data_IF_854166757068
#
_entry.id   IF_854166757068
#
_cell.length_a   1.000
_cell.length_b   1.000
_cell.length_c   1.000
_cell.angle_alpha   90.00
_cell.angle_beta   90.00
_cell.angle_gamma   90.00
#
_symmetry.space_group_name_H-M   'P 1'
#
loop_
_entity.id
_entity.type
_entity.pdbx_description
1 polymer ?
#
# COMPACT_ATOMS: atom_id res chain seq x y z
N UNK A 1 -15.26 11.61 29.91
CA UNK A 1 -14.69 11.90 28.50
C UNK A 1 -14.08 10.78 27.67
N UNK A 2 -13.80 10.05 26.95
CA UNK A 2 -13.16 9.49 26.06
C UNK A 2 -12.05 10.10 25.16
N UNK A 3 -10.70 10.23 24.98
CA UNK A 3 -9.86 11.32 24.45
C UNK A 3 -9.58 10.68 22.70
N UNK A 4 -10.15 11.50 21.87
CA UNK A 4 -9.86 10.57 20.57
C UNK A 4 -8.64 9.88 20.39
N UNK A 5 -7.47 9.80 21.10
CA UNK A 5 -6.22 8.87 21.33
C UNK A 5 -6.95 7.35 21.84
N UNK A 6 -7.58 7.49 22.70
CA UNK A 6 -8.61 6.19 23.26
C UNK A 6 -9.24 5.73 21.75
N UNK A 7 -10.14 6.28 21.21
CA UNK A 7 -10.62 6.05 20.13
C UNK A 7 -9.84 5.26 19.37
N UNK A 8 -8.43 5.91 18.60
CA UNK A 8 -8.12 5.47 17.07
C UNK A 8 -7.98 3.22 17.36
N UNK A 9 -7.47 2.94 18.93
CA UNK A 9 -7.30 1.38 18.41
C UNK A 9 -8.69 0.90 17.93
N UNK A 10 -9.67 1.82 18.26
CA UNK A 10 -11.10 1.08 18.07
C UNK A 10 -11.72 0.82 16.59
N UNK A 11 -11.07 1.75 15.82
CA UNK A 11 -10.76 2.16 14.62
C UNK A 11 -10.08 1.21 13.70
N UNK A 12 -8.98 0.81 14.35
CA UNK A 12 -8.43 -0.13 14.16
C UNK A 12 -9.04 -1.68 13.52
N UNK A 13 -9.53 -2.09 15.48
CA UNK A 13 -10.57 -3.15 15.49
C UNK A 13 -11.27 -3.40 14.75
N UNK A 14 -12.15 -2.52 14.37
CA UNK A 14 -13.53 -2.11 13.54
C UNK A 14 -12.85 -2.62 11.98
N UNK A 15 -11.64 -2.17 11.50
CA UNK A 15 -11.13 -2.14 10.02
C UNK A 15 -10.97 -3.59 10.09
N UNK A 16 -9.82 -4.11 10.81
CA UNK A 16 -9.79 -5.62 10.56
C UNK A 16 -10.82 -6.72 11.04
N UNK A 17 -11.83 -6.41 12.06
CA UNK A 17 -13.19 -7.23 12.01
C UNK A 17 -13.73 -7.25 10.63
N UNK A 18 -14.06 -6.38 9.69
CA UNK A 18 -14.81 -6.26 8.81
C UNK A 18 -14.08 -6.86 8.02
N UNK A 19 -12.65 -6.38 7.72
CA UNK A 19 -11.79 -6.90 6.91
C UNK A 19 -11.57 -8.76 6.86
N UNK A 20 -11.31 -9.07 8.10
CA UNK A 20 -11.47 -10.89 8.63
C UNK A 20 -12.92 -10.89 7.77
N UNK A 21 -14.02 -10.64 8.18
CA UNK A 21 -15.31 -11.06 7.99
C UNK A 21 -15.59 -10.89 6.41
N UNK A 22 -15.25 -9.96 5.77
CA UNK A 22 -15.48 -9.75 4.16
C UNK A 22 -14.65 -11.25 3.81
N UNK A 23 -13.58 -11.58 4.41
CA UNK A 23 -12.86 -12.32 3.85
C UNK A 23 -13.68 -13.76 3.99
N UNK A 24 -13.93 -14.06 5.20
CA UNK A 24 -14.48 -15.14 5.62
C UNK A 24 -15.82 -15.76 5.01
N UNK A 25 -16.82 -14.13 4.49
CA UNK A 25 -18.01 -14.28 3.80
C UNK A 25 -17.37 -14.87 2.02
N UNK A 26 -16.60 -14.12 1.56
CA UNK A 26 -15.27 -15.16 0.23
C UNK A 26 -15.35 -16.31 0.82
N UNK A 27 -14.85 -16.66 1.60
CA UNK A 27 -14.33 -18.18 1.80
C UNK A 27 -15.27 -19.39 1.50
N UNK A 28 -16.69 -18.97 2.09
CA UNK A 28 -17.95 -19.31 2.41
C UNK A 28 -18.40 -19.61 0.59
N UNK A 29 -18.24 -18.75 -0.46
CA UNK A 29 -18.12 -19.18 -1.80
C UNK A 29 -17.53 -20.03 -2.64
N UNK A 30 -15.74 -20.02 -1.95
CA UNK A 30 -15.01 -20.68 -2.81
C UNK A 30 -15.71 -22.25 -3.20
N UNK A 31 -16.26 -22.90 -1.95
CA UNK A 31 -16.15 -24.16 -2.79
C UNK A 31 -17.12 -24.35 -3.79
N UNK A 32 -17.56 -23.52 -3.88
CA UNK A 32 -18.78 -23.33 -5.47
C UNK A 32 -17.98 -23.00 -6.86
N UNK A 33 -17.53 -22.13 -6.41
CA UNK A 33 -16.49 -21.17 -7.64
C UNK A 33 -14.90 -22.01 -8.26
N UNK A 34 -14.98 -23.12 -7.57
CA UNK A 34 -13.58 -23.46 -7.41
C UNK A 34 -13.46 -24.14 -8.91
N UNK A 35 -14.39 -25.07 -9.21
CA UNK A 35 -14.89 -25.46 -10.60
C UNK A 35 -15.31 -24.53 -11.67
N UNK A 36 -15.31 -23.22 -11.86
CA UNK A 36 -15.93 -22.35 -12.59
C UNK A 36 -14.24 -21.73 -13.18
N UNK A 37 -13.09 -20.89 -12.42
CA UNK A 37 -11.96 -20.46 -12.53
C UNK A 37 -10.76 -21.83 -12.61
N UNK A 38 -10.59 -22.50 -11.48
CA UNK A 38 -9.47 -23.33 -11.52
C UNK A 38 -9.49 -24.68 -11.67
N UNK A 39 -10.52 -25.15 -11.23
CA UNK A 39 -10.58 -26.68 -12.05
C UNK A 39 -11.75 -26.85 -13.09
N UNK A 40 -11.53 -27.23 -14.16
CA UNK A 40 -12.81 -28.21 -14.80
C UNK A 40 -13.44 -29.38 -14.40
N UNK A 41 -12.76 -29.65 -13.13
CA UNK A 41 -13.44 -31.15 -12.65
C UNK A 41 -14.84 -31.65 -12.63
N UNK A 42 -15.60 -31.36 -12.21
CA UNK A 42 -16.99 -31.38 -12.19
C UNK A 42 -17.68 -31.08 -13.20
N UNK A 43 -17.88 -31.67 -14.51
CA UNK A 43 -18.96 -30.85 -15.42
C UNK A 43 -20.16 -30.02 -14.75
N UNK A 44 -20.93 -30.40 -13.74
CA UNK A 44 -21.72 -29.57 -13.03
C UNK A 44 -21.19 -28.22 -12.48
N UNK A 45 -19.85 -28.10 -12.43
CA UNK A 45 -19.67 -26.48 -11.53
C UNK A 45 -20.20 -25.72 -11.76
N UNK A 46 -20.26 -25.50 -12.61
CA UNK A 46 -21.19 -23.85 -13.50
C UNK A 46 -22.54 -24.06 -12.57
N UNK A 47 -23.33 -25.28 -12.49
CA UNK A 47 -24.57 -25.28 -12.63
C UNK A 47 -24.68 -24.58 -10.75
N UNK A 48 -23.68 -25.57 -10.29
CA UNK A 48 -23.44 -25.56 -8.91
C UNK A 48 -23.36 -23.70 -8.11
N UNK A 49 -22.62 -23.48 -9.02
CA UNK A 49 -22.30 -22.16 -8.54
C UNK A 49 -23.20 -20.87 -9.14
N UNK A 50 -24.30 -21.37 -10.20
CA UNK A 50 -25.44 -20.52 -10.56
C UNK A 50 -26.60 -20.72 -9.34
N UNK A 51 -26.71 -22.16 -8.84
CA UNK A 51 -27.51 -22.29 -8.00
C UNK A 51 -27.47 -21.57 -6.56
N UNK A 52 -25.83 -21.66 -6.29
CA UNK A 52 -25.28 -20.65 -5.09
C UNK A 52 -25.24 -19.47 -5.11
N UNK A 53 -25.39 -18.75 -6.36
CA UNK A 53 -25.88 -17.20 -6.77
C UNK A 53 -27.15 -16.92 -6.62
N UNK A 54 -27.73 -17.52 -7.20
CA UNK A 54 -29.44 -17.36 -7.12
C UNK A 54 -30.03 -17.87 -5.34
N UNK A 55 -29.49 -18.78 -4.82
CA UNK A 55 -29.73 -19.25 -3.38
C UNK A 55 -29.54 -17.93 -2.28
N UNK A 56 -28.11 -17.31 -2.93
CA UNK A 56 -27.72 -15.81 -1.65
C UNK A 56 -28.44 -15.17 -2.43
N UNK A 57 -28.97 -14.48 -3.40
CA UNK A 57 -29.60 -13.38 -3.66
C UNK A 57 -31.52 -13.54 -3.06
N UNK A 58 -31.68 -14.88 -3.20
CA UNK A 58 -32.91 -14.98 -2.89
C UNK A 58 -32.90 -14.75 -0.86
N UNK A 59 -31.62 -14.85 -0.64
CA UNK A 59 -31.46 -14.52 0.78
C UNK A 59 -32.60 -13.78 1.36
N UNK A 60 -33.50 -14.15 3.34
CA UNK A 60 -33.40 -12.92 3.46
C UNK A 60 -33.15 -11.44 3.71
N UNK A 61 -33.76 -10.60 3.24
CA UNK A 61 -32.96 -9.80 3.56
C UNK A 61 -32.30 -9.38 4.44
N UNK A 62 -32.54 -9.57 5.94
CA UNK A 62 -31.75 -9.71 7.08
C UNK A 62 -30.17 -9.91 7.01
N UNK A 63 -29.99 -11.00 6.08
CA UNK A 63 -28.76 -11.64 5.97
C UNK A 63 -27.66 -10.89 4.99
N UNK A 64 -28.21 -10.25 3.88
CA UNK A 64 -27.54 -8.85 3.40
C UNK A 64 -27.74 -7.93 4.80
N UNK A 65 -28.35 -7.30 5.14
CA UNK A 65 -28.14 -5.80 5.79
C UNK A 65 -27.17 -6.35 6.77
N UNK A 66 -26.66 -7.67 7.33
CA UNK A 66 -25.49 -8.03 8.20
C UNK A 66 -23.97 -7.78 7.62
N UNK A 67 -23.95 -8.08 5.99
CA UNK A 67 -22.69 -8.11 5.48
C UNK A 67 -22.83 -6.39 5.48
N UNK A 68 -23.91 -5.66 4.58
CA UNK A 68 -23.76 -4.08 4.52
C UNK A 68 -23.24 -3.32 6.07
N UNK A 69 -23.93 -3.79 7.03
CA UNK A 69 -23.28 -3.23 8.02
C UNK A 69 -21.98 -3.79 8.40
N UNK A 70 -21.53 -4.86 8.65
CA UNK A 70 -20.36 -4.74 9.10
C UNK A 70 -19.35 -4.08 7.85
N UNK A 71 -19.56 -4.13 6.64
CA UNK A 71 -18.81 -3.18 5.99
C UNK A 71 -18.69 -1.89 5.99
N UNK A 72 -20.00 -1.08 6.58
CA UNK A 72 -20.86 -0.01 7.35
C UNK A 72 -19.32 0.64 8.53
N UNK A 73 -19.21 -0.92 9.41
CA UNK A 73 -18.37 -0.73 10.73
C UNK A 73 -16.67 -0.59 9.91
N UNK A 74 -16.54 -0.94 9.06
CA UNK A 74 -15.15 -1.14 8.09
C UNK A 74 -14.97 0.37 8.22
N UNK A 75 -16.00 0.89 7.09
CA UNK A 75 -16.00 2.77 7.26
C UNK A 75 -15.75 3.82 8.30
N UNK A 76 -16.39 2.95 8.91
CA UNK A 76 -16.41 4.08 10.37
C UNK A 76 -15.27 3.85 10.77
N UNK A 77 -14.67 2.99 10.94
CA UNK A 77 -13.27 2.45 11.45
C UNK A 77 -12.00 3.18 10.43
N UNK A 78 -11.91 3.57 9.31
CA UNK A 78 -11.34 4.28 8.92
C UNK A 78 -11.60 5.63 8.51
N UNK A 79 -12.93 6.16 9.09
CA UNK A 79 -13.40 7.36 8.96
C UNK A 79 -12.85 7.68 10.56
N UNK A 80 -13.35 7.10 11.32
CA UNK A 80 -12.40 7.27 12.66
C UNK A 80 -10.92 7.96 12.53
N UNK A 81 -9.79 7.03 11.40
CA UNK A 81 -8.76 7.14 12.24
C UNK A 81 -7.99 8.63 10.51
N UNK A 82 -9.09 8.85 10.03
CA UNK A 82 -8.89 10.13 9.17
C UNK A 82 -9.15 11.52 9.87
N UNK A 83 -9.68 11.00 10.61
CA UNK A 83 -10.61 12.81 11.41
C UNK A 83 -8.72 13.19 12.05
N UNK A 84 -8.13 12.98 12.72
CA UNK A 84 -6.55 13.22 13.00
C UNK A 84 -5.86 12.14 12.49
N UNK A 85 -5.45 12.43 11.12
CA UNK A 85 -3.86 11.30 10.95
C UNK A 85 -2.84 11.48 11.53
N UNK A 86 -2.33 10.57 11.72
CA UNK A 86 -0.66 10.51 11.96
C UNK A 86 0.29 11.10 11.27
N UNK A 87 1.36 12.14 10.92
CA UNK A 87 1.93 12.64 9.92
C UNK A 87 3.02 10.68 9.46
N UNK A 88 3.09 10.33 10.57
CA UNK A 88 3.73 9.26 10.04
C UNK A 88 3.21 7.88 9.58
N UNK A 89 1.91 8.15 9.71
CA UNK A 89 0.76 6.95 9.49
C UNK A 89 -0.03 7.40 7.98
N UNK A 90 -0.14 8.64 7.73
CA UNK A 90 -1.01 9.32 7.04
C UNK A 90 -1.44 8.14 5.54
N UNK A 91 -0.11 8.11 4.94
CA UNK A 91 -0.05 7.41 3.77
C UNK A 91 -0.65 5.57 4.09
N UNK A 92 -0.15 5.06 4.72
CA UNK A 92 -0.70 3.57 5.43
C UNK A 92 -2.45 3.46 5.90
N UNK A 93 -2.89 4.62 6.20
CA UNK A 93 -4.62 4.87 6.33
C UNK A 93 -5.12 5.41 5.23
N UNK A 94 -4.77 5.87 4.23
CA UNK A 94 -5.29 6.59 2.95
C UNK A 94 -5.42 5.09 2.45
N UNK A 95 -3.99 5.06 1.79
CA UNK A 95 -3.71 3.47 0.61
C UNK A 95 -4.82 2.46 1.96
N UNK A 96 -4.96 2.28 2.38
CA UNK A 96 -5.85 1.33 3.44
C UNK A 96 -7.45 1.31 3.30
N UNK A 97 -8.04 2.56 3.03
CA UNK A 97 -8.95 2.84 2.81
C UNK A 97 -9.19 2.90 1.14
N UNK A 98 -8.15 3.31 0.50
CA UNK A 98 -8.42 3.14 -0.95
C UNK A 98 -8.72 1.62 -1.26
N UNK A 99 -8.08 0.79 -0.98
CA UNK A 99 -8.03 -0.68 -0.96
C UNK A 99 -9.50 -1.11 -0.48
N UNK A 100 -10.11 -0.85 0.70
CA UNK A 100 -11.21 -1.16 1.01
C UNK A 100 -12.29 -0.47 0.33
N UNK A 101 -12.07 0.70 0.22
CA UNK A 101 -13.25 1.25 -1.03
C UNK A 101 -13.42 0.88 -2.12
N UNK A 102 -12.32 0.21 -2.52
CA UNK A 102 -12.11 -0.86 -4.37
C UNK A 102 -12.90 -1.93 -4.08
N UNK A 103 -12.80 -2.57 -2.59
CA UNK A 103 -13.65 -3.98 -2.25
C UNK A 103 -14.78 -3.70 -2.61
N UNK A 104 -15.32 -2.38 -1.65
CA UNK A 104 -16.48 -2.36 -1.53
C UNK A 104 -17.19 -1.81 -3.48
N UNK A 105 -16.69 -1.22 -4.04
CA UNK A 105 -16.66 -0.63 -5.63
C UNK A 105 -17.26 -2.23 -6.19
N UNK A 106 -16.08 -3.08 -6.54
CA UNK A 106 -15.94 -3.89 -7.03
C UNK A 106 -17.18 -4.70 -6.52
N UNK A 107 -17.33 -5.21 -5.33
CA UNK A 107 -18.72 -6.31 -4.86
C UNK A 107 -20.14 -5.16 -5.19
N UNK A 108 -20.23 -4.19 -5.24
CA UNK A 108 -21.20 -2.98 -6.19
C UNK A 108 -21.49 -3.17 -7.25
N UNK A 109 -20.69 -3.07 -8.38
CA UNK A 109 -20.71 -3.19 -9.59
C UNK A 109 -20.67 -4.43 -10.04
N UNK A 110 -19.79 -5.28 -10.08
CA UNK A 110 -19.48 -6.40 -10.43
C UNK A 110 -19.84 -7.96 -9.72
N UNK A 111 -20.40 -8.25 -8.50
CA UNK A 111 -20.73 -8.99 -7.73
C UNK A 111 -22.14 -8.51 -7.58
N UNK A 112 -22.86 -7.39 -7.11
CA UNK A 112 -24.11 -7.09 -7.06
C UNK A 112 -24.78 -7.16 -8.54
N UNK A 113 -24.43 -7.19 -9.69
CA UNK A 113 -24.86 -6.45 -10.97
C UNK A 113 -24.86 -8.48 -11.30
N UNK A 114 -23.79 -8.95 -10.90
CA UNK A 114 -23.87 -10.36 -11.61
C UNK A 114 -24.68 -11.43 -11.16
N UNK A 115 -24.86 -10.75 -9.68
CA UNK A 115 -25.89 -11.62 -9.26
C UNK A 115 -27.81 -11.47 -9.45
N UNK A 116 -28.06 -10.22 -10.05
CA UNK A 116 -29.06 -9.68 -10.33
C UNK A 116 -29.26 -10.67 -11.82
N UNK A 117 -28.32 -10.35 -12.40
CA UNK A 117 -28.06 -11.28 -13.60
C UNK A 117 -28.17 -12.69 -13.86
N UNK A 118 -27.41 -13.35 -12.74
CA UNK A 118 -27.78 -14.68 -12.41
C UNK A 118 -29.61 -15.10 -11.55
N UNK A 119 -30.27 -14.45 -11.44
CA UNK A 119 -31.62 -14.56 -11.23
C UNK A 119 -32.18 -14.28 -12.54
N UNK A 120 -31.92 -13.01 -13.20
CA UNK A 120 -33.00 -12.91 -14.34
C UNK A 120 -32.72 -13.30 -15.38
N UNK A 121 -31.34 -14.32 -15.71
CA UNK A 121 -30.94 -15.26 -16.67
C UNK A 121 -30.42 -13.99 -18.01
N UNK A 122 -30.21 -12.68 -17.99
CA UNK A 122 -29.93 -11.36 -18.42
C UNK A 122 -28.54 -11.40 -18.41
N UNK A 123 -27.40 -12.26 -19.03
CA UNK A 123 -26.12 -11.85 -18.94
C UNK A 123 -25.72 -10.76 -19.89
N UNK A 124 -26.12 -10.44 -20.68
CA UNK A 124 -26.29 -8.93 -21.99
C UNK A 124 -25.54 -9.82 -22.72
N UNK A 125 -24.48 -9.29 -23.25
CA UNK A 125 -23.45 -10.22 -24.37
C UNK A 125 -22.86 -11.36 -24.15
N UNK A 126 -22.85 -11.76 -23.07
CA UNK A 126 -21.95 -13.02 -22.93
C UNK A 126 -22.28 -14.53 -22.52
N UNK A 127 -22.31 -15.17 -22.51
CA UNK A 127 -22.80 -16.50 -21.70
C UNK A 127 -23.06 -16.67 -20.37
N UNK A 128 -23.97 -17.48 -19.66
CA UNK A 128 -23.61 -17.85 -18.13
C UNK A 128 -22.78 -18.37 -17.86
N UNK A 129 -22.09 -19.03 -18.48
CA UNK A 129 -20.90 -19.35 -18.05
C UNK A 129 -19.63 -18.05 -17.84
N UNK A 130 -19.26 -17.70 -18.57
CA UNK A 130 -18.57 -16.31 -18.68
C UNK A 130 -18.70 -15.38 -17.49
N UNK A 131 -20.19 -14.97 -17.34
CA UNK A 131 -21.09 -14.59 -16.46
C UNK A 131 -20.42 -14.66 -14.85
N UNK A 132 -20.73 -16.32 -14.80
CA UNK A 132 -20.16 -16.97 -13.59
C UNK A 132 -18.55 -16.64 -13.40
N UNK A 133 -18.17 -16.74 -14.42
CA UNK A 133 -16.54 -16.55 -14.06
C UNK A 133 -16.28 -15.56 -13.83
N UNK A 134 -16.69 -14.51 -14.29
CA UNK A 134 -16.58 -13.02 -13.89
C UNK A 134 -17.02 -12.52 -12.64
N UNK A 135 -18.01 -13.02 -11.62
CA UNK A 135 -18.39 -13.10 -10.88
C UNK A 135 -17.40 -13.96 -9.71
N UNK A 136 -16.79 -14.99 -10.19
CA UNK A 136 -15.68 -15.44 -8.85
C UNK A 136 -14.47 -14.92 -9.47
N UNK A 137 -14.41 -14.16 -10.48
CA UNK A 137 -12.89 -13.20 -10.65
C UNK A 137 -12.92 -12.01 -9.84
N UNK A 138 -14.54 -11.55 -9.47
CA UNK A 138 -14.23 -10.59 -8.52
C UNK A 138 -14.00 -10.44 -6.95
N UNK A 139 -14.98 -12.07 -7.26
CA UNK A 139 -14.30 -12.41 -5.58
C UNK A 139 -12.36 -12.49 -5.32
N UNK A 140 -11.63 -12.93 -6.14
CA UNK A 140 -10.15 -13.36 -6.04
C UNK A 140 -9.88 -12.22 -6.05
N UNK A 141 -10.19 -10.78 -7.15
CA UNK A 141 -9.89 -9.15 -6.61
C UNK A 141 -9.98 -8.67 -5.53
N UNK A 142 -11.59 -8.87 -4.81
CA UNK A 142 -11.44 -8.54 -3.55
C UNK A 142 -10.89 -9.03 -2.62
N UNK A 143 -10.31 -10.27 -2.53
CA UNK A 143 -9.43 -10.93 -1.86
C UNK A 143 -8.13 -10.45 -1.76
N UNK A 144 -7.73 -9.73 -2.86
CA UNK A 144 -5.99 -9.72 -3.11
C UNK A 144 -6.50 -8.05 -2.78
N UNK A 145 -7.24 -6.94 -2.52
CA UNK A 145 -7.52 -5.78 -2.04
C UNK A 145 -7.82 -6.02 -0.13
N UNK A 146 -8.37 -6.83 -0.02
CA UNK A 146 -8.67 -6.79 1.50
C UNK A 146 -7.56 -7.59 1.98
N UNK A 147 -6.57 -8.39 1.68
CA UNK A 147 -5.20 -8.87 1.93
C UNK A 147 -4.71 -7.90 2.30
N UNK A 148 -5.09 -7.24 0.95
CA UNK A 148 -3.58 -5.74 1.27
C UNK A 148 -4.10 -4.61 2.71
N UNK A 149 -5.54 -4.71 2.73
CA UNK A 149 -6.47 -4.01 3.86
C UNK A 149 -5.21 -4.84 5.31
N UNK A 150 -5.87 -5.92 5.47
CA UNK A 150 -4.85 -6.42 6.52
C UNK A 150 -3.30 -6.02 6.46
N UNK A 151 -2.68 -6.52 5.53
CA UNK A 151 -1.40 -6.08 5.64
C UNK A 151 -0.74 -4.74 5.69
N UNK A 152 -1.62 -3.65 5.21
CA UNK A 152 -1.56 -2.79 5.35
C UNK A 152 -1.48 -2.28 7.02
N UNK A 153 -2.87 -2.90 7.56
CA UNK A 153 -3.02 -2.39 9.44
C UNK A 153 -2.02 -3.11 9.86
N UNK A 154 -1.52 -3.84 9.87
CA UNK A 154 -0.59 -5.12 10.54
C UNK A 154 0.44 -4.64 10.40
N UNK A 155 0.88 -4.04 9.44
CA UNK A 155 2.53 -3.27 8.79
C UNK A 155 2.49 -1.96 9.75
N UNK A 156 1.18 -1.25 9.39
CA UNK A 156 1.22 -0.30 10.65
C UNK A 156 1.51 -0.49 12.36
N UNK A 157 0.78 -1.31 12.43
CA UNK A 157 0.91 -1.78 13.29
C UNK A 157 2.12 -1.99 14.36
N UNK A 158 2.74 -2.58 13.28
CA UNK A 158 4.39 -3.24 13.62
C UNK A 158 5.15 -1.87 13.68
N UNK A 159 5.06 -1.29 12.62
CA UNK A 159 5.90 -0.01 12.85
C UNK A 159 5.50 0.69 14.00
N UNK A 160 4.69 1.09 14.02
CA UNK A 160 3.77 1.81 15.51
C UNK A 160 4.36 0.96 16.83
N UNK A 161 4.49 -0.49 16.82
CA UNK A 161 5.18 -1.16 18.36
C UNK A 161 6.71 -0.97 18.07
N UNK A 162 7.04 -1.15 16.47
CA UNK A 162 8.05 -0.83 17.04
C UNK A 162 9.49 0.25 17.44
N UNK A 163 8.37 1.68 16.93
CA UNK A 163 8.53 3.09 17.36
C UNK A 163 8.57 3.25 18.97
N UNK A 164 7.69 2.37 19.53
CA UNK A 164 7.47 2.43 20.95
C UNK A 164 8.68 2.16 21.91
N UNK A 165 9.15 0.70 21.09
CA UNK A 165 10.38 -0.05 21.39
C UNK A 165 11.30 1.11 21.74
N UNK A 166 11.79 1.38 20.49
CA UNK A 166 12.74 2.86 20.47
C UNK A 166 12.53 3.58 21.19
N UNK A 167 11.58 3.77 21.02
CA UNK A 167 11.26 5.34 21.84
C UNK A 167 11.63 5.25 23.82
N UNK A 168 11.20 4.16 24.14
CA UNK A 168 11.49 3.35 25.89
C UNK A 168 12.72 3.36 25.79
N UNK A 169 13.43 2.65 24.56
CA UNK A 169 15.29 2.18 25.34
C UNK A 169 16.13 3.75 25.12
N UNK A 170 15.81 4.69 24.12
CA UNK A 170 15.97 5.74 24.51
C UNK A 170 15.85 6.44 25.55
N UNK A 171 14.54 6.91 26.05
CA UNK A 171 14.37 7.77 27.19
C UNK A 171 15.20 6.81 28.42
N UNK A 172 15.42 5.45 28.35
CA UNK A 172 16.12 4.43 29.62
C UNK A 172 17.40 4.97 29.60
N UNK A 173 18.11 5.67 28.40
CA UNK A 173 19.56 5.58 27.84
C UNK A 173 19.82 7.10 28.24
N UNK A 174 18.67 7.97 28.38
CA UNK A 174 18.79 8.88 28.71
C UNK A 174 19.07 9.14 30.65
N UNK A 175 17.90 8.63 30.81
CA UNK A 175 18.06 8.40 32.62
C UNK A 175 18.81 7.39 32.86
N UNK A 176 19.80 6.35 32.31
CA UNK A 176 21.03 6.50 32.88
C UNK A 176 22.29 7.56 32.51
N UNK A 177 22.20 8.40 32.00
CA UNK A 177 23.23 8.81 31.62
C UNK A 177 22.85 10.08 32.66
N UNK A 178 21.56 10.63 32.69
CA UNK A 178 21.19 11.85 33.45
C UNK A 178 21.34 11.03 34.91
N UNK A 179 21.40 9.94 35.19
CA UNK A 179 22.09 9.04 36.68
C UNK A 179 23.56 9.23 36.84
N UNK A 180 24.22 8.81 36.04
CA UNK A 180 25.52 9.02 35.66
C UNK A 180 26.00 10.33 35.78
N UNK A 181 25.17 11.44 35.16
CA UNK A 181 25.76 13.12 35.57
C UNK A 181 25.88 13.40 36.65
N UNK A 182 24.73 12.94 37.38
CA UNK A 182 24.24 13.57 38.70
C UNK A 182 25.27 13.10 39.89
N UNK A 183 25.67 11.63 39.49
CA UNK A 183 26.57 10.17 40.29
C UNK A 183 27.84 11.63 40.32
N UNK A 184 28.29 11.65 39.07
CA UNK A 184 29.56 12.85 38.77
C UNK A 184 29.75 13.57 39.05
N UNK A 185 28.46 14.45 39.10
CA UNK A 185 28.35 15.81 40.12
C UNK A 185 28.48 15.82 41.31
N UNK A 186 28.09 15.08 41.74
CA UNK A 186 27.83 14.38 43.32
C UNK A 186 29.47 14.57 43.82
N UNK A 187 30.02 13.45 43.20
CA UNK A 187 31.67 13.56 43.57
C UNK A 187 32.90 14.11 43.13
N UNK A 188 31.98 15.48 41.75
CA UNK A 188 32.96 16.36 42.28
C UNK A 188 32.75 17.44 43.52
N UNK A 189 31.23 17.23 44.12
CA UNK A 189 30.88 18.46 44.78
C UNK A 189 32.12 17.50 46.09
N UNK A 190 31.56 16.39 46.50
CA UNK A 190 32.49 15.56 47.55
C UNK A 190 33.73 16.20 47.07
N UNK A 191 34.42 15.74 46.55
CA UNK A 191 36.04 16.39 46.02
C UNK A 191 36.15 17.57 46.50
N UNK A 192 36.15 18.80 46.10
CA UNK A 192 36.01 19.76 46.04
C UNK A 192 35.71 20.42 47.40
N UNK A 193 34.61 19.93 48.16
CA UNK A 193 34.42 19.37 49.76
C UNK A 193 35.48 19.10 50.64
N UNK A 194 36.38 17.79 49.94
CA UNK A 194 37.41 17.18 50.72
C UNK A 194 38.59 17.97 50.15
N UNK A 195 39.09 18.67 49.31
CA UNK A 195 39.83 19.57 48.94
C UNK A 195 40.38 21.13 49.43
N UNK A 196 39.62 21.75 50.35
CA UNK A 196 39.77 22.96 50.64
C UNK A 196 40.92 22.89 51.66
N UNK A 197 42.31 22.40 51.36
CA UNK A 197 43.33 22.08 52.01
C UNK A 197 44.44 21.70 51.17
N UNK A 198 44.65 22.73 50.34
CA UNK A 198 46.07 23.17 49.93
C UNK A 198 45.91 23.13 48.41
N UNK A 199 46.64 24.48 47.80
CA UNK A 199 46.49 25.24 46.30
C UNK A 199 47.36 24.33 45.44
N UNK A 200 47.18 24.63 43.71
CA UNK A 200 48.04 24.92 43.20
C UNK A 200 47.67 24.16 41.61
N UNK A 201 47.75 24.79 40.81
CA UNK A 201 47.98 24.93 39.58
C UNK A 201 47.23 23.59 38.81
N UNK A 202 45.95 24.16 37.72
CA UNK A 202 45.35 23.57 36.61
C UNK A 202 45.98 23.57 35.57
N UNK A 203 46.70 22.81 34.36
CA UNK A 203 47.35 22.35 33.84
C UNK A 203 46.36 21.94 32.84
N UNK A 204 46.45 22.91 31.50
CA UNK A 204 44.99 22.26 30.64
C UNK A 204 46.07 21.46 29.34
N UNK A 205 45.19 20.02 29.86
CA UNK A 205 45.75 18.90 28.81
C UNK A 205 44.96 19.09 27.33
N UNK A 206 44.96 19.75 26.66
CA UNK A 206 44.70 19.73 25.37
C UNK A 206 44.35 18.52 24.56
N UNK A 207 42.83 18.46 24.09
CA UNK A 207 42.28 17.36 23.51
C UNK A 207 42.46 17.44 22.21
N UNK A 208 43.61 16.96 21.09
CA UNK A 208 43.45 16.79 19.96
C UNK A 208 42.33 15.98 19.45
N UNK A 209 41.36 16.53 18.72
CA UNK A 209 40.71 15.84 17.43
C UNK A 209 40.65 17.19 16.11
N UNK A 210 41.47 16.70 15.14
CA UNK A 210 41.94 17.31 14.10
C UNK A 210 40.60 17.76 13.05
N UNK A 211 40.62 19.06 13.29
CA UNK A 211 39.60 19.88 12.03
C UNK A 211 40.76 21.48 11.60
N UNK A 212 41.44 20.96 10.71
CA UNK A 212 41.92 21.87 9.87
C UNK A 212 41.61 22.78 9.39
N UNK A 213 42.01 23.90 9.90
CA UNK A 213 41.59 25.62 9.44
C UNK A 213 42.92 25.51 8.37
N UNK A 214 42.41 25.63 7.02
CA UNK A 214 43.49 26.26 5.56
C UNK A 214 43.14 27.77 5.72
N UNK A 215 43.75 28.42 5.88
CA UNK A 215 44.17 29.91 5.74
C UNK A 215 44.24 30.67 4.37
N UNK A 216 43.00 30.65 3.91
CA UNK A 216 42.37 31.15 2.65
C UNK A 216 41.27 30.85 2.56
N UNK A 217 39.96 32.03 3.03
CA UNK A 217 38.32 32.10 3.11
C UNK A 217 37.97 31.59 1.48
N UNK A 218 38.33 30.05 1.43
CA UNK A 218 37.05 29.37 1.02
C UNK A 218 36.89 28.17 1.54
N UNK A 219 35.23 28.06 1.91
CA UNK A 219 34.75 27.20 2.21
C UNK A 219 34.90 25.91 1.08
N UNK A 220 35.55 24.71 1.84
CA UNK A 220 35.93 23.40 1.02
C UNK A 220 34.58 23.11 0.49
N UNK A 221 34.40 22.75 -0.35
CA UNK A 221 33.31 21.92 -1.19
C UNK A 221 32.90 20.58 -0.56
N UNK A 222 31.91 20.64 0.58
CA UNK A 222 31.46 19.10 0.34
C UNK A 222 31.31 17.92 -0.33
N UNK A 223 31.95 17.23 -0.26
CA UNK A 223 32.19 16.03 -1.57
C UNK A 223 30.35 15.92 -2.11
N UNK A 224 30.09 15.59 -3.23
CA UNK A 224 28.91 15.36 -3.54
C UNK A 224 28.54 13.81 -3.54
N UNK A 225 29.42 12.66 -3.15
CA UNK A 225 29.34 11.71 -3.26
C UNK A 225 29.13 11.54 -1.77
N UNK A 226 29.64 12.10 -0.84
CA UNK A 226 29.42 11.55 0.65
C UNK A 226 27.98 11.97 0.82
N UNK A 227 27.23 13.37 0.35
CA UNK A 227 25.70 13.47 0.65
C UNK A 227 25.00 12.35 0.47
N UNK A 228 25.54 12.09 -1.34
CA UNK A 228 24.73 10.87 -1.63
C UNK A 228 24.58 9.94 -1.21
N UNK A 229 25.60 9.62 -0.31
CA UNK A 229 25.44 8.22 0.28
C UNK A 229 25.01 8.08 1.88
N UNK A 230 25.28 9.38 2.85
CA UNK A 230 23.96 10.25 3.40
C UNK A 230 22.72 10.14 3.19
N UNK A 231 22.32 10.47 2.02
CA UNK A 231 20.69 10.45 2.13
C UNK A 231 20.46 8.87 1.63
N UNK A 232 21.34 7.84 0.98
CA UNK A 232 20.72 6.72 1.17
C UNK A 232 21.05 5.85 2.21
N UNK A 233 21.69 6.23 2.85
CA UNK A 233 21.48 5.19 4.42
C UNK A 233 20.28 5.95 5.85
N UNK A 234 20.28 7.53 5.28
CA UNK A 234 19.25 8.12 6.69
C UNK A 234 18.11 7.91 5.99
N UNK A 235 17.34 8.21 4.92
CA UNK A 235 16.31 8.51 3.97
C UNK A 235 16.04 7.85 2.92
N UNK A 236 16.51 6.29 2.96
CA UNK A 236 16.28 5.37 1.89
C UNK A 236 14.77 5.72 0.86
N UNK A 237 13.76 5.59 1.55
CA UNK A 237 12.70 5.90 0.67
C UNK A 237 12.64 6.91 -0.14
N UNK A 238 13.05 8.38 0.09
CA UNK A 238 13.20 9.49 -0.27
C UNK A 238 14.60 9.20 -2.13
N UNK A 239 15.72 8.96 -1.08
CA UNK A 239 16.56 8.49 -1.90
C UNK A 239 16.12 7.42 -3.60
N UNK A 240 15.70 6.10 -3.03
CA UNK A 240 15.23 5.44 -3.67
C UNK A 240 14.22 5.67 -5.06
N UNK A 241 12.85 6.77 -4.93
CA UNK A 241 11.99 7.46 -5.05
C UNK A 241 12.58 8.33 -5.94
N UNK A 242 13.16 8.95 -5.65
CA UNK A 242 13.73 10.61 -7.04
C UNK A 242 15.08 9.30 -7.93
N UNK A 243 15.62 8.87 -7.50
CA UNK A 243 16.04 7.52 -8.50
C UNK A 243 15.35 7.15 -9.65
N UNK A 244 14.28 6.83 -8.57
CA UNK A 244 13.23 5.94 -9.71
C UNK A 244 12.72 6.90 -11.08
N UNK A 245 12.31 7.72 -9.98
CA UNK A 245 11.78 9.05 -10.86
C UNK A 245 12.32 9.14 -12.29
N UNK A 246 13.63 9.87 -11.90
CA UNK A 246 15.01 9.97 -12.92
C UNK A 246 15.36 8.85 -14.03
N UNK A 247 15.13 7.42 -13.46
CA UNK A 247 15.42 6.41 -14.34
C UNK A 247 14.46 6.43 -15.91
N UNK A 248 13.55 6.35 -15.05
CA UNK A 248 12.59 6.45 -16.48
C UNK A 248 12.40 7.14 -17.36
N UNK A 249 12.86 8.82 -17.44
CA UNK A 249 13.34 9.50 -18.65
C UNK A 249 14.37 8.90 -19.22
N UNK A 250 15.05 8.88 -18.76
CA UNK A 250 16.58 8.29 -18.84
C UNK A 250 16.68 6.97 -20.02
N UNK A 251 15.77 6.53 -19.44
CA UNK A 251 15.85 5.27 -19.87
C UNK A 251 14.80 5.69 -21.52
N UNK A 252 13.83 6.38 -21.09
CA UNK A 252 13.45 6.97 -22.66
C UNK A 252 14.23 7.15 -23.79
N UNK A 253 15.49 8.12 -23.22
CA UNK A 253 16.20 8.98 -24.00
C UNK A 253 17.03 8.00 -24.51
N UNK A 254 17.25 6.44 -23.83
CA UNK A 254 18.20 5.14 -24.43
C UNK A 254 17.15 4.69 -25.42
N UNK A 255 15.96 4.85 -25.83
CA UNK A 255 15.19 4.26 -26.98
C UNK A 255 15.99 4.21 -28.51
N UNK A 256 16.89 4.84 -29.01
CA UNK A 256 17.58 5.00 -30.02
C UNK A 256 18.08 3.56 -30.10
N UNK A 257 18.58 3.16 -28.84
CA UNK A 257 19.90 1.42 -28.49
C UNK A 257 18.84 0.56 -28.60
N UNK A 258 17.99 1.06 -28.36
CA UNK A 258 16.28 -0.77 -28.57
C UNK A 258 16.14 -0.89 -29.94
N UNK A 259 16.34 0.69 -30.81
CA UNK A 259 15.90 0.49 -32.07
C UNK A 259 17.10 -0.62 -32.77
N UNK A 260 18.22 -0.08 -32.60
CA UNK A 260 19.65 -0.65 -33.06
C UNK A 260 19.80 -1.83 -33.34
N UNK A 261 19.51 -2.22 -31.64
CA UNK A 261 19.97 -3.64 -31.03
C UNK A 261 19.27 -4.60 -30.93
N UNK A 262 17.93 -4.27 -30.27
CA UNK A 262 16.81 -5.62 -29.80
C UNK A 262 15.75 -5.66 -31.04
N UNK A 263 14.87 -4.55 -31.34
CA UNK A 263 13.55 -4.55 -32.15
C UNK A 263 13.51 -3.14 -32.75
N UNK A 264 12.84 -3.30 -33.83
CA UNK A 264 11.69 -1.84 -34.26
C UNK A 264 10.42 -2.17 -33.75
N UNK A 265 10.48 -0.10 -34.01
CA UNK A 265 8.89 0.06 -33.64
C UNK A 265 7.52 -0.48 -33.83
N UNK A 266 6.73 -0.89 -33.74
CA UNK A 266 5.41 -1.67 -33.84
C UNK A 266 5.14 -0.24 -35.43
N UNK A 267 3.92 -0.60 -36.12
CA UNK A 267 3.17 -0.40 -37.32
C UNK A 267 2.36 0.06 -36.60
N UNK A 268 1.77 1.07 -37.21
CA UNK A 268 0.80 1.73 -36.61
C UNK A 268 -0.31 1.14 -36.99
N UNK A 269 -1.51 0.89 -35.97
CA UNK A 269 -2.48 0.21 -36.28
C UNK A 269 -3.46 0.95 -37.06
N UNK A 270 -4.67 0.84 -37.98
CA UNK A 270 -5.39 1.71 -38.58
C UNK A 270 -6.53 1.93 -38.00
N UNK A 271 -6.72 3.42 -37.46
CA UNK A 271 -7.88 3.83 -36.80
C UNK A 271 -9.13 4.46 -37.53
N UNK A 272 -8.83 3.76 -38.94
CA UNK A 272 -9.88 4.10 -39.64
C UNK A 272 -9.97 3.34 -41.01
N UNK A 273 -11.14 3.05 -41.67
CA UNK A 273 -11.20 2.14 -42.69
C UNK A 273 -9.85 2.36 -43.66
N UNK A 274 -9.21 1.76 -44.11
CA UNK A 274 -8.34 1.81 -44.69
C UNK A 274 -8.64 2.08 -46.29
N UNK A 275 -9.09 2.81 -46.65
CA UNK A 275 -9.42 3.47 -48.31
C UNK A 275 -8.20 3.22 -48.98
N UNK A 276 -8.15 2.80 -50.01
CA UNK A 276 -7.29 2.24 -51.33
C UNK A 276 -7.14 3.61 -51.32
N UNK A 277 -5.84 4.45 -51.94
CA UNK A 277 -5.36 5.73 -52.65
C UNK A 277 -5.38 5.24 -54.02
N UNK A 278 -6.33 4.70 -54.87
CA UNK A 278 -6.43 4.60 -56.21
C UNK A 278 -7.45 4.53 -56.75
N UNK A 279 -7.28 5.02 -57.95
CA UNK A 279 -8.95 5.51 -59.03
C UNK A 279 -9.83 4.38 -58.91
N UNK A 280 -11.27 4.71 -58.59
CA UNK A 280 -11.80 4.17 -59.00
C UNK A 280 -11.97 2.73 -60.36
N UNK A 281 -12.20 1.55 -59.75
CA UNK A 281 -12.16 0.43 -61.12
C UNK A 281 -13.37 0.36 -61.48
N UNK A 282 -13.59 0.98 -62.40
CA UNK A 282 -15.09 0.55 -63.57
C UNK A 282 -15.17 -0.49 -64.30
N UNK A 283 -13.96 -1.84 -63.84
CA UNK A 283 -14.21 -2.94 -65.03
C UNK A 283 -14.55 -4.23 -63.78
N UNK A 284 -15.05 -3.65 -62.40
CA UNK A 284 -15.20 -4.69 -61.58
C UNK A 284 -16.60 -5.51 -62.03
N UNK A 285 -17.57 -6.27 -61.52
CA UNK A 285 -18.64 -7.31 -62.36
C UNK A 285 -19.09 -7.73 -61.15
N UNK A 286 -20.08 -8.34 -60.73
CA UNK A 286 -20.71 -9.18 -60.05
C UNK A 286 -21.56 -8.55 -58.80
N UNK A 287 -22.76 -8.77 -58.09
CA UNK A 287 -24.35 -7.72 -57.38
C UNK A 287 -24.92 -6.70 -58.42
N UNK A 288 -24.38 -6.72 -59.56
CA UNK A 288 -25.29 -6.01 -60.72
C UNK A 288 -26.81 -6.84 -60.74
N UNK A 289 -27.88 -5.39 -60.61
CA UNK A 289 -28.89 -5.50 -60.14
C UNK A 289 -29.58 -6.62 -61.57
#
# INVERSE_FOLDING_TARGET
MMKYKDIVPIGTVLIIAATSFGLGAIYGNWPYDINTLWRATDPNGFSKSLVHYQTWANAPMYVHYVLHAIAFLGLVGHFIKLYKPDEDAIYFEYGSLALFMIAIVIYLTNMRTGINAAITGEWGEVDSSTGLNVIAASQVMIILVLVGVLVLQGGLYYAQWYDAELKKEFYENEAREAALAAERQAKQEEDIIAGDGGGDNVEVIAEKDGTAIDIKGKKKKKSTVKKRKYHAHVNPALFVSVAMGVAAPVLLLATPLRRKYLYADHEPIPMVYPLPNRPRDANLKGYDD
#
